data_IF_902718351767
#
_entry.id   IF_902718351767
#
_cell.length_a   1.000
_cell.length_b   1.000
_cell.length_c   1.000
_cell.angle_alpha   90.00
_cell.angle_beta   90.00
_cell.angle_gamma   90.00
#
_symmetry.space_group_name_H-M   'P 1'
#
loop_
_entity.id
_entity.type
_entity.pdbx_description
1 polymer ?
#
# COMPACT_ATOMS: atom_id res chain seq x y z
N UNK A 1 -13.61 32.43 -0.56
CA UNK A 1 -13.68 32.34 1.19
C UNK A 1 -15.12 31.20 1.30
N UNK A 2 -16.60 31.58 1.20
CA UNK A 2 -17.41 30.49 1.39
C UNK A 2 -17.71 29.93 0.04
N UNK A 3 -17.56 30.22 -0.68
CA UNK A 3 -17.47 29.15 -1.79
C UNK A 3 -16.13 27.80 -2.22
N UNK A 4 -15.23 28.40 -1.33
CA UNK A 4 -14.01 27.42 -0.86
C UNK A 4 -14.09 26.52 0.16
N UNK A 5 -14.77 26.75 1.04
CA UNK A 5 -14.92 26.24 2.20
C UNK A 5 -15.85 25.14 1.84
N UNK A 6 -17.25 25.75 0.96
CA UNK A 6 -18.17 24.49 0.26
C UNK A 6 -17.15 23.86 -0.18
N UNK A 7 -16.50 23.88 -1.34
CA UNK A 7 -15.19 22.84 -1.92
C UNK A 7 -14.67 21.82 -1.47
N UNK A 8 -14.08 22.45 -0.01
CA UNK A 8 -12.96 21.48 0.76
C UNK A 8 -14.20 20.64 1.31
N UNK A 9 -15.74 20.94 1.57
CA UNK A 9 -16.43 20.07 2.84
C UNK A 9 -16.81 18.23 1.74
N UNK A 10 -16.81 19.19 0.73
CA UNK A 10 -16.87 18.30 -0.48
C UNK A 10 -15.97 17.01 -0.71
N UNK A 11 -14.69 18.04 -0.76
CA UNK A 11 -13.36 16.84 -0.85
C UNK A 11 -13.52 15.93 0.14
N UNK A 12 -14.06 16.58 1.66
CA UNK A 12 -14.03 16.11 2.67
C UNK A 12 -14.85 14.52 2.31
N UNK A 13 -16.25 14.78 2.50
CA UNK A 13 -17.60 13.60 1.92
C UNK A 13 -16.89 12.76 0.88
N UNK A 14 -16.04 13.48 -0.27
CA UNK A 14 -15.74 12.48 -0.96
C UNK A 14 -14.54 11.40 -0.52
N UNK A 15 -13.46 11.82 0.28
CA UNK A 15 -12.52 11.34 0.51
C UNK A 15 -12.96 10.22 1.64
N UNK A 16 -14.17 10.85 2.44
CA UNK A 16 -14.67 9.54 3.68
C UNK A 16 -15.60 8.73 2.88
N UNK A 17 -16.30 8.91 1.85
CA UNK A 17 -17.40 7.80 1.43
C UNK A 17 -16.38 6.83 0.53
N UNK A 18 -15.29 7.44 0.06
CA UNK A 18 -13.80 6.59 -0.65
C UNK A 18 -13.23 5.32 0.44
N UNK A 19 -12.87 6.22 1.30
CA UNK A 19 -12.05 5.40 2.73
C UNK A 19 -13.25 4.17 3.10
N UNK A 20 -14.38 4.47 3.19
CA UNK A 20 -14.97 3.29 3.68
C UNK A 20 -15.64 2.56 2.97
N UNK A 21 -15.55 2.78 1.31
CA UNK A 21 -15.64 1.44 0.42
C UNK A 21 -14.64 0.64 0.27
N UNK A 22 -13.24 1.46 0.22
CA UNK A 22 -11.92 0.72 0.36
C UNK A 22 -12.05 0.08 1.55
N UNK A 23 -12.83 0.04 3.00
CA UNK A 23 -12.49 -0.52 4.36
C UNK A 23 -13.30 -1.67 3.82
N UNK A 24 -14.56 -1.70 3.52
CA UNK A 24 -15.60 -2.75 2.93
C UNK A 24 -14.52 -3.47 2.20
N UNK A 25 -14.22 -3.19 1.11
CA UNK A 25 -13.55 -4.23 -0.04
C UNK A 25 -12.45 -4.66 0.54
N UNK A 26 -11.07 -4.33 1.48
CA UNK A 26 -10.15 -4.91 2.01
C UNK A 26 -10.88 -5.45 2.96
N UNK A 27 -11.83 -5.89 3.64
CA UNK A 27 -12.36 -6.76 4.58
C UNK A 27 -12.84 -7.98 4.48
N UNK A 28 -13.33 -7.88 2.65
CA UNK A 28 -14.11 -8.92 1.90
C UNK A 28 -12.47 -9.53 1.45
N UNK A 29 -11.79 -9.03 0.66
CA UNK A 29 -10.24 -9.75 0.26
C UNK A 29 -9.72 -10.30 1.44
N UNK A 30 -9.90 -9.85 2.73
CA UNK A 30 -9.12 -10.26 3.90
C UNK A 30 -9.76 -11.75 4.16
N UNK A 31 -11.19 -11.45 4.17
CA UNK A 31 -12.03 -12.73 4.50
C UNK A 31 -11.28 -14.06 3.48
N UNK A 32 -11.63 -13.31 1.96
CA UNK A 32 -11.22 -14.54 0.90
C UNK A 32 -10.03 -14.93 1.41
N UNK A 33 -9.02 -13.71 1.85
CA UNK A 33 -7.09 -14.49 1.89
C UNK A 33 -7.01 -15.66 3.06
N UNK A 34 -7.73 -15.34 4.19
CA UNK A 34 -7.82 -16.30 5.09
C UNK A 34 -8.42 -17.31 4.91
N UNK A 35 -9.97 -17.76 3.79
CA UNK A 35 -10.51 -18.80 3.70
C UNK A 35 -9.98 -19.52 2.35
N UNK A 36 -9.16 -18.84 1.64
CA UNK A 36 -8.74 -19.60 0.66
C UNK A 36 -6.57 -19.49 0.89
N UNK A 37 -6.75 -20.72 1.70
CA UNK A 37 -5.26 -21.23 2.49
C UNK A 37 -4.05 -21.23 1.46
N UNK A 38 -4.80 -22.51 0.72
CA UNK A 38 -3.92 -22.95 -0.42
C UNK A 38 -4.15 -22.62 -1.96
N UNK A 39 -4.85 -21.92 -2.66
CA UNK A 39 -4.85 -21.73 -3.71
C UNK A 39 -3.93 -20.75 -3.99
N UNK A 40 -3.54 -21.05 -5.50
CA UNK A 40 -2.99 -19.97 -6.13
C UNK A 40 -3.51 -18.25 -6.08
N UNK A 41 -4.58 -18.33 -6.07
CA UNK A 41 -5.19 -16.87 -5.82
C UNK A 41 -4.71 -16.10 -4.67
N UNK A 42 -4.90 -16.01 -3.84
CA UNK A 42 -3.47 -16.24 -2.50
C UNK A 42 -2.98 -14.90 -2.66
N UNK A 43 -1.67 -14.88 -3.51
CA UNK A 43 -1.54 -13.72 -4.14
C UNK A 43 -1.90 -12.67 -4.61
N UNK A 44 -2.96 -13.21 -5.49
CA UNK A 44 -3.98 -11.86 -6.28
C UNK A 44 -4.44 -11.22 -4.67
N UNK A 45 -5.18 -11.63 -4.31
CA UNK A 45 -5.85 -11.19 -3.09
C UNK A 45 -4.66 -10.22 -2.08
N UNK A 46 -3.93 -10.60 -1.70
CA UNK A 46 -2.59 -10.01 -1.12
C UNK A 46 -2.31 -8.55 -2.12
N UNK A 47 -2.01 -8.94 -3.17
CA UNK A 47 -1.75 -7.28 -4.20
C UNK A 47 -3.01 -6.70 -3.75
N UNK A 48 -4.17 -7.15 -3.88
CA UNK A 48 -5.26 -6.54 -3.82
C UNK A 48 -5.80 -5.57 -2.66
N UNK A 49 -5.29 -6.38 -1.54
CA UNK A 49 -5.30 -5.95 -0.37
C UNK A 49 -4.20 -4.57 -0.34
N UNK A 50 -2.90 -4.43 -0.06
CA UNK A 50 -2.28 -4.12 -0.80
C UNK A 50 -2.14 -2.66 -1.44
N UNK A 51 -2.91 -3.02 -2.44
CA UNK A 51 -3.33 -1.63 -3.61
C UNK A 51 -4.07 -1.18 -2.16
N UNK A 52 -5.13 -1.45 -1.93
CA UNK A 52 -6.40 -0.96 -1.19
C UNK A 52 -6.03 0.27 0.19
N UNK A 53 -4.74 -0.99 0.96
CA UNK A 53 -4.28 -0.37 1.62
C UNK A 53 -3.52 1.56 1.40
N UNK A 54 -2.14 1.07 0.04
CA UNK A 54 -1.95 2.21 -0.42
C UNK A 54 -3.18 3.72 -0.79
N UNK A 55 -4.40 3.05 -1.41
CA UNK A 55 -4.74 4.16 -1.45
C UNK A 55 -5.87 4.79 -0.38
N UNK A 56 -5.84 4.07 0.68
CA UNK A 56 -6.43 4.54 1.74
C UNK A 56 -5.71 5.44 2.28
N UNK A 57 -4.07 5.02 2.55
CA UNK A 57 -2.87 5.81 3.25
C UNK A 57 -3.13 7.41 2.85
N UNK A 58 -3.24 6.88 1.20
CA UNK A 58 -2.87 8.51 0.43
C UNK A 58 -4.39 9.38 0.67
N UNK A 59 -5.50 8.71 0.70
CA UNK A 59 -6.52 10.06 1.26
C UNK A 59 -6.69 9.93 2.52
N UNK A 60 -5.72 9.29 3.30
CA UNK A 60 -5.73 9.81 5.11
C UNK A 60 -5.08 10.69 5.25
N UNK A 61 -3.72 10.99 4.36
CA UNK A 61 -3.16 12.00 3.88
C UNK A 61 -3.51 13.35 3.40
N UNK A 62 -4.03 13.19 2.56
CA UNK A 62 -4.52 14.51 1.80
C UNK A 62 -5.63 15.01 2.70
N UNK A 63 -6.91 13.78 3.73
CA UNK A 63 -7.85 14.29 4.60
C UNK A 63 -6.98 15.32 5.37
N UNK A 64 -5.48 14.77 5.80
CA UNK A 64 -5.05 15.57 7.19
C UNK A 64 -4.46 16.81 6.47
N UNK A 65 -4.38 17.08 5.20
CA UNK A 65 -4.00 18.18 4.85
C UNK A 65 -4.77 19.17 5.07
N UNK A 66 -6.13 18.56 4.07
CA UNK A 66 -7.32 19.53 4.25
C UNK A 66 -7.41 20.17 5.51
N UNK A 67 -7.76 19.08 6.90
CA UNK A 67 -8.04 19.60 8.38
C UNK A 67 -6.37 20.49 9.11
N UNK A 68 -5.67 20.99 7.46
CA UNK A 68 -4.62 21.71 8.49
C UNK A 68 -3.46 21.02 9.63
N UNK A 69 -3.60 19.86 9.19
CA UNK A 69 -2.68 18.55 10.07
C UNK A 69 -1.09 18.77 9.40
N UNK A 70 -0.08 18.96 10.12
CA UNK A 70 1.03 18.42 9.47
C UNK A 70 1.03 17.28 8.90
N UNK A 71 1.34 16.83 7.33
CA UNK A 71 2.56 15.74 7.16
C UNK A 71 3.31 15.83 6.94
N UNK A 72 3.64 14.34 7.11
CA UNK A 72 5.82 14.22 6.75
C UNK A 72 5.82 14.36 4.82
N UNK A 73 6.63 15.12 4.71
CA UNK A 73 6.67 15.31 3.21
C UNK A 73 7.83 14.07 2.81
N UNK A 74 7.84 13.20 1.58
CA UNK A 74 8.19 11.78 1.17
C UNK A 74 7.78 10.89 0.36
N UNK A 75 8.32 10.56 -0.46
CA UNK A 75 7.64 9.13 -1.23
C UNK A 75 7.17 8.09 -0.24
N UNK A 76 7.89 8.05 0.85
CA UNK A 76 7.87 7.00 2.07
C UNK A 76 7.04 7.48 3.17
N UNK A 77 5.96 7.23 3.46
CA UNK A 77 5.74 6.81 4.19
C UNK A 77 6.44 5.53 5.34
N UNK A 78 7.09 5.45 6.17
CA UNK A 78 7.65 4.58 7.02
C UNK A 78 7.28 2.73 6.31
N UNK A 79 5.71 2.94 5.55
CA UNK A 79 5.61 1.24 5.08
C UNK A 79 6.18 0.97 4.09
N UNK A 80 6.48 2.60 3.40
CA UNK A 80 6.83 2.39 2.01
C UNK A 80 8.47 2.30 1.93
N UNK A 81 9.14 2.67 2.94
CA UNK A 81 10.67 2.63 3.41
C UNK A 81 10.83 1.50 3.37
N UNK A 82 9.80 0.48 4.16
CA UNK A 82 9.92 -0.87 4.65
C UNK A 82 9.37 -1.73 3.62
N UNK A 83 9.08 -1.47 2.66
CA UNK A 83 8.60 -2.64 1.64
C UNK A 83 9.47 -2.24 0.53
N UNK A 84 10.71 -1.09 0.25
CA UNK A 84 11.84 -0.70 -0.24
C UNK A 84 13.12 -1.69 0.09
N UNK A 85 13.08 -1.68 1.24
CA UNK A 85 14.25 -2.23 1.93
C UNK A 85 14.22 -3.25 1.94
N UNK A 86 13.13 -4.22 2.70
CA UNK A 86 12.60 -5.83 2.37
C UNK A 86 12.82 -5.99 0.32
N UNK A 87 12.53 -5.81 -0.23
CA UNK A 87 12.86 -5.72 -1.64
C UNK A 87 14.03 -6.07 -1.76
N UNK A 88 15.32 -4.32 -1.51
CA UNK A 88 16.45 -4.44 -1.65
C UNK A 88 17.19 -5.71 -1.14
N UNK A 89 16.76 -6.42 -0.07
CA UNK A 89 17.48 -7.32 0.64
C UNK A 89 16.78 -8.44 -0.32
N UNK A 90 16.04 -9.01 -0.86
CA UNK A 90 15.51 -9.86 -1.34
C UNK A 90 16.38 -9.91 -3.02
N UNK A 91 16.65 -9.10 -3.33
CA UNK A 91 17.15 -8.54 -4.81
C UNK A 91 18.80 -8.67 -4.51
N UNK A 92 19.19 -8.61 -3.22
CA UNK A 92 21.06 -8.56 -3.07
C UNK A 92 21.02 -10.18 -2.46
N UNK A 93 20.04 -11.18 -2.24
CA UNK A 93 19.79 -12.34 -1.89
C UNK A 93 20.34 -13.37 -3.27
N UNK A 94 19.38 -12.97 -4.03
CA UNK A 94 19.51 -13.37 -5.20
C UNK A 94 20.10 -13.44 -6.03
N UNK A 95 20.85 -12.07 -6.15
CA UNK A 95 22.29 -11.90 -7.02
C UNK A 95 23.04 -12.92 -6.40
N UNK A 96 23.17 -12.72 -5.03
CA UNK A 96 24.21 -13.09 -4.93
C UNK A 96 24.31 -14.95 -4.80
N UNK A 97 23.13 -15.90 -4.68
CA UNK A 97 22.69 -17.00 -4.72
C UNK A 97 23.72 -17.37 -6.82
N UNK A 98 22.81 -16.67 -7.42
CA UNK A 98 23.32 -16.15 -8.61
C UNK A 98 24.60 -16.47 -8.88
N UNK A 99 25.45 -15.45 -8.31
CA UNK A 99 26.77 -15.19 -8.30
C UNK A 99 27.87 -16.66 -7.82
N UNK A 100 27.14 -17.52 -6.67
CA UNK A 100 28.07 -18.65 -6.13
C UNK A 100 27.46 -20.06 -7.06
N UNK A 101 26.05 -19.92 -7.76
CA UNK A 101 26.11 -20.92 -9.14
C UNK A 101 27.28 -20.69 -9.97
N UNK A 102 26.86 -19.62 -10.34
CA UNK A 102 27.84 -19.73 -11.02
C UNK A 102 29.70 -19.71 -11.19
N UNK A 103 30.23 -19.83 -9.92
CA UNK A 103 31.19 -20.01 -9.36
C UNK A 103 31.16 -21.31 -9.39
N UNK A 104 30.22 -22.34 -8.85
CA UNK A 104 30.52 -23.66 -8.72
C UNK A 104 30.25 -24.68 -10.05
N UNK A 105 29.34 -23.77 -11.06
CA UNK A 105 29.61 -24.62 -12.47
C UNK A 105 30.34 -24.06 -13.22
N UNK A 106 31.31 -23.43 -12.86
CA UNK A 106 32.60 -22.82 -13.99
C UNK A 106 34.18 -23.71 -13.06
N UNK A 107 34.57 -24.62 -12.55
CA UNK A 107 34.80 -24.94 -11.58
C UNK A 107 35.53 -26.50 -11.46
#
# INVERSE_FOLDING_TARGET
MASELGKIEEIKKYIEATIAEIDSHTENMEKLFKMDKWSRDRELYEIIINSYERHRNTLKRIQKMVEGGKVESGLYTISTKSEIDMVKERIEKLENDLMKKHMEDSG
#
